data_IF_106854234328
#
_entry.id   IF_106854234328
#
_cell.length_a   1.000
_cell.length_b   1.000
_cell.length_c   1.000
_cell.angle_alpha   90.00
_cell.angle_beta   90.00
_cell.angle_gamma   90.00
#
_symmetry.space_group_name_H-M   'P 1'
#
loop_
_entity.id
_entity.type
_entity.pdbx_description
1 polymer ?
#
# COMPACT_ATOMS: atom_id res chain seq x y z
N UNK A 1 -0.53 -22.43 -8.70
CA UNK A 1 -1.97 -22.60 -8.07
C UNK A 1 -1.53 -21.49 -6.94
N UNK A 2 -2.57 -20.13 -7.17
CA UNK A 2 -2.53 -18.87 -6.11
C UNK A 2 -2.99 -19.85 -4.49
N UNK A 3 -1.73 -19.51 -3.91
CA UNK A 3 -1.94 -20.12 -2.19
C UNK A 3 -3.13 -19.45 -1.47
N UNK A 4 -3.52 -19.97 -0.24
CA UNK A 4 -4.82 -19.59 0.39
C UNK A 4 -3.79 -18.93 1.41
N UNK A 5 -2.71 -19.14 1.65
CA UNK A 5 -1.37 -17.93 2.92
C UNK A 5 -1.44 -16.97 2.38
N UNK A 6 -1.49 -16.25 3.80
CA UNK A 6 -1.26 -15.05 3.77
C UNK A 6 0.29 -14.45 3.43
N UNK A 7 0.30 -13.88 2.50
CA UNK A 7 1.80 -12.94 2.37
C UNK A 7 2.08 -12.08 2.59
N UNK A 8 2.94 -11.39 2.00
CA UNK A 8 4.06 -10.24 2.44
C UNK A 8 3.55 -9.48 1.27
N UNK A 9 2.63 -8.78 0.84
CA UNK A 9 3.07 -7.34 -0.26
C UNK A 9 3.35 -6.00 0.02
N UNK A 10 4.00 -5.63 -0.99
CA UNK A 10 4.59 -4.09 -1.22
C UNK A 10 3.34 -3.80 -2.11
N UNK A 11 2.66 -2.86 -2.11
CA UNK A 11 1.59 -1.74 -2.69
C UNK A 11 2.12 -0.44 -2.94
N UNK A 12 2.90 0.11 -4.42
CA UNK A 12 2.65 1.28 -4.57
C UNK A 12 1.58 1.76 -5.33
N UNK A 13 1.62 3.36 -5.21
CA UNK A 13 0.45 4.50 -5.15
C UNK A 13 1.06 5.02 -6.50
N UNK A 14 0.32 5.53 -7.61
CA UNK A 14 0.22 6.32 -8.31
C UNK A 14 0.43 7.69 -7.46
N UNK A 15 1.70 8.74 -7.71
CA UNK A 15 2.18 9.83 -7.49
C UNK A 15 0.94 11.04 -8.03
N UNK A 16 -0.55 11.34 -6.79
CA UNK A 16 -0.74 12.70 -7.10
C UNK A 16 -0.57 14.15 -7.47
N UNK A 17 -1.51 14.94 -7.54
CA UNK A 17 -1.02 16.18 -7.54
C UNK A 17 -0.96 17.02 -5.88
N UNK A 18 -1.64 16.19 -5.26
CA UNK A 18 -1.89 16.61 -3.76
C UNK A 18 -0.69 16.04 -3.01
N UNK A 19 0.11 14.96 -3.58
CA UNK A 19 1.25 14.33 -2.67
C UNK A 19 2.31 15.28 -3.34
N UNK A 20 2.24 15.57 -4.57
CA UNK A 20 3.77 16.23 -5.06
C UNK A 20 3.62 17.92 -4.44
N UNK A 21 2.12 17.99 -4.11
CA UNK A 21 2.28 19.82 -3.33
C UNK A 21 2.38 19.39 -1.98
N UNK A 22 1.89 18.32 -1.23
CA UNK A 22 3.10 18.11 -0.12
C UNK A 22 3.98 17.65 0.50
N UNK A 23 4.66 17.26 -0.37
CA UNK A 23 6.22 16.41 -0.77
C UNK A 23 6.76 17.88 -0.97
N UNK A 24 6.57 19.01 -1.64
CA UNK A 24 7.17 20.32 -1.88
C UNK A 24 7.29 20.93 -0.44
N UNK A 25 6.74 20.68 0.42
CA UNK A 25 6.66 21.60 1.79
C UNK A 25 7.64 20.72 2.70
N UNK A 26 8.90 21.43 2.54
CA UNK A 26 10.18 21.18 3.35
C UNK A 26 10.09 21.51 4.50
N UNK A 27 8.63 21.22 5.42
CA UNK A 27 9.19 21.65 6.58
C UNK A 27 8.56 20.68 7.68
N UNK A 28 9.18 20.39 9.04
CA UNK A 28 8.41 19.64 9.73
C UNK A 28 6.77 19.16 9.80
N UNK A 29 6.14 20.65 9.93
CA UNK A 29 4.55 20.33 9.74
C UNK A 29 4.08 19.76 8.72
N UNK A 30 5.11 20.04 7.54
CA UNK A 30 4.67 19.86 5.92
C UNK A 30 4.82 18.31 5.97
N UNK A 31 5.75 17.52 6.45
CA UNK A 31 6.35 16.00 6.39
C UNK A 31 4.96 15.61 7.36
N UNK A 32 5.01 15.90 8.17
CA UNK A 32 3.34 15.60 9.01
C UNK A 32 1.95 15.74 8.59
N UNK A 33 1.58 16.62 7.70
CA UNK A 33 0.62 16.67 6.73
C UNK A 33 0.67 15.59 5.54
N UNK A 34 2.17 15.15 4.67
CA UNK A 34 2.06 14.61 4.03
C UNK A 34 2.06 12.84 4.53
N UNK A 35 2.58 12.39 5.53
CA UNK A 35 2.17 11.58 6.94
C UNK A 35 1.00 10.83 6.63
N UNK A 36 0.48 11.65 6.74
CA UNK A 36 -1.32 11.48 7.89
C UNK A 36 -2.11 11.65 6.45
N UNK A 37 -1.88 12.60 5.26
CA UNK A 37 -1.89 12.10 3.53
C UNK A 37 -2.04 10.79 2.86
N UNK A 38 -0.89 10.22 3.04
CA UNK A 38 -0.45 9.29 3.10
C UNK A 38 -0.78 7.97 3.80
N UNK A 39 -1.28 7.77 4.77
CA UNK A 39 -2.03 6.98 5.92
C UNK A 39 -3.13 7.08 5.34
N UNK A 40 -4.23 7.83 5.33
CA UNK A 40 -5.77 7.67 4.86
C UNK A 40 -5.45 7.14 3.44
N UNK A 41 -4.65 7.93 2.60
CA UNK A 41 -4.56 7.02 1.50
C UNK A 41 -4.54 5.33 1.36
N UNK A 42 -3.89 5.07 2.48
CA UNK A 42 -3.88 3.70 2.29
C UNK A 42 -4.91 2.48 2.84
N UNK A 43 -5.16 3.82 3.79
CA UNK A 43 -6.59 3.27 4.86
C UNK A 43 -7.77 3.17 3.92
N UNK A 44 -8.11 3.95 2.58
CA UNK A 44 -9.36 3.99 1.65
C UNK A 44 -9.00 2.87 0.56
N UNK A 45 -7.34 3.05 -0.01
CA UNK A 45 -7.91 1.96 -0.90
C UNK A 45 -7.96 0.67 -0.29
N UNK A 46 -7.46 -0.25 1.06
CA UNK A 46 -7.28 -1.31 1.79
C UNK A 46 -9.13 -1.52 1.87
N UNK A 47 -9.87 -0.12 2.32
CA UNK A 47 -11.21 -0.54 3.08
C UNK A 47 -12.33 -0.45 1.59
N UNK A 48 -11.83 0.25 0.63
CA UNK A 48 -12.48 -0.22 -1.10
C UNK A 48 -12.06 -1.19 -2.04
N UNK A 49 -11.21 -1.64 -1.63
CA UNK A 49 -10.66 -3.07 -2.19
C UNK A 49 -10.79 -4.42 -1.41
N UNK A 50 -10.71 -4.44 0.07
CA UNK A 50 -10.40 -5.76 0.64
C UNK A 50 -11.77 -5.48 1.97
N UNK A 51 -12.12 -6.66 1.86
CA UNK A 51 -13.00 -6.89 2.81
C UNK A 51 -12.78 -6.74 4.60
N UNK A 52 -13.64 -5.99 5.50
CA UNK A 52 -12.52 -5.77 6.61
C UNK A 52 -12.48 -7.03 6.96
N UNK A 53 -11.29 -6.61 8.19
CA UNK A 53 -10.13 -8.41 8.89
C UNK A 53 -9.64 -9.01 8.30
N UNK A 54 -10.08 -8.83 6.86
CA UNK A 54 -9.13 -9.93 5.87
C UNK A 54 -8.03 -9.83 5.51
N UNK A 55 -7.35 -8.37 5.95
CA UNK A 55 -5.85 -8.03 5.49
C UNK A 55 -5.26 -7.46 7.22
N UNK A 56 -3.73 -7.36 6.56
CA UNK A 56 -3.18 -6.54 8.21
C UNK A 56 -2.30 -5.85 7.32
N UNK A 57 -2.38 -4.89 7.37
CA UNK A 57 -1.58 -3.69 7.06
C UNK A 57 -0.31 -4.04 7.90
N UNK A 58 0.90 -3.79 7.65
CA UNK A 58 1.80 -3.95 8.20
C UNK A 58 3.14 -3.25 8.36
N UNK A 59 3.10 -2.64 7.40
CA UNK A 59 4.56 -0.78 7.63
C UNK A 59 3.58 0.30 6.86
N UNK A 60 4.27 1.06 6.80
CA UNK A 60 3.72 2.12 5.40
C UNK A 60 5.48 2.51 5.01
N UNK A 61 4.97 3.04 4.05
CA UNK A 61 6.14 2.97 2.93
C UNK A 61 6.70 4.33 2.42
N UNK A 62 6.81 5.72 3.05
CA UNK A 62 6.76 7.29 2.65
C UNK A 62 7.35 7.76 1.74
N UNK A 63 8.97 6.90 1.47
CA UNK A 63 10.01 7.25 0.56
C UNK A 63 9.32 6.63 -0.82
N UNK A 64 8.39 5.93 -0.70
CA UNK A 64 8.29 4.81 -2.12
C UNK A 64 6.74 5.04 -2.24
N UNK A 65 6.13 6.13 -1.71
CA UNK A 65 4.72 5.94 -2.07
C UNK A 65 3.95 4.73 -1.83
N UNK A 66 4.33 3.90 -0.91
CA UNK A 66 3.40 2.60 -0.85
C UNK A 66 3.52 2.25 0.50
N UNK A 67 3.15 0.85 0.67
CA UNK A 67 2.90 0.70 2.19
C UNK A 67 2.55 -1.32 1.88
N UNK A 68 2.95 -2.23 2.73
CA UNK A 68 2.92 -3.11 3.23
C UNK A 68 1.97 -3.87 3.91
N UNK A 69 1.21 -5.13 3.17
CA UNK A 69 -0.24 -5.46 3.48
C UNK A 69 0.55 -7.48 3.78
N UNK A 70 -0.78 -7.94 4.54
CA UNK A 70 -0.46 -9.20 4.44
C UNK A 70 -1.99 -9.63 3.81
N UNK A 71 -2.24 -10.34 2.49
CA UNK A 71 -2.95 -10.90 1.87
C UNK A 71 -2.52 -12.32 1.11
N UNK A 72 -3.88 -12.58 0.63
CA UNK A 72 -3.40 -13.93 -0.39
C UNK A 72 -3.04 -13.58 -1.32
N UNK A 73 -2.59 -14.46 -2.78
CA UNK A 73 -2.77 -14.21 -3.98
C UNK A 73 -3.98 -14.00 -4.63
N UNK A 74 -5.46 -14.72 -4.15
CA UNK A 74 -6.12 -14.82 -4.56
C UNK A 74 -6.84 -13.01 -4.75
N UNK A 75 -6.60 -12.64 -3.53
CA UNK A 75 -6.97 -11.18 -2.85
C UNK A 75 -6.59 -10.25 -3.81
N UNK A 76 -4.95 -10.43 -4.13
CA UNK A 76 -4.06 -9.82 -4.74
C UNK A 76 -4.72 -9.68 -6.63
N UNK A 77 -4.98 -10.99 -6.78
CA UNK A 77 -5.47 -10.91 -8.31
C UNK A 77 -6.73 -10.44 -8.51
N UNK A 78 -7.82 -10.72 -7.47
CA UNK A 78 -9.28 -9.61 -7.56
C UNK A 78 -8.56 -7.77 -7.44
N UNK A 79 -8.03 -7.26 -6.56
CA UNK A 79 -7.66 -6.02 -6.50
C UNK A 79 -6.92 -5.69 -7.54
N UNK A 80 -6.11 -6.49 -8.33
CA UNK A 80 -5.11 -5.54 -9.47
C UNK A 80 -5.75 -5.66 -10.91
N UNK A 81 -7.52 -5.99 -10.91
CA UNK A 81 -8.05 -5.81 -11.60
C UNK A 81 -8.58 -4.51 -11.88
N UNK A 82 -9.10 -4.12 -10.49
CA UNK A 82 -9.94 -2.65 -10.10
C UNK A 82 -9.27 -1.47 -10.06
N UNK A 83 -8.25 -1.79 -9.63
CA UNK A 83 -7.08 -0.01 -9.36
C UNK A 83 -5.49 -0.15 -10.29
N UNK A 84 -5.70 0.39 -11.10
CA UNK A 84 -3.99 0.67 -11.40
C UNK A 84 -3.04 0.55 -9.62
N UNK A 85 -3.02 -0.55 -9.27
CA UNK A 85 -2.16 -0.51 -8.02
C UNK A 85 -1.14 -1.98 -8.40
N UNK A 86 0.53 -1.40 -7.92
CA UNK A 86 1.21 -2.38 -8.35
C UNK A 86 1.90 -3.15 -7.12
N UNK A 87 1.53 -4.41 -7.33
CA UNK A 87 1.91 -5.16 -6.18
C UNK A 87 2.81 -6.36 -6.55
N UNK A 88 4.18 -6.15 -5.08
CA UNK A 88 5.10 -6.68 -5.20
C UNK A 88 5.45 -7.76 -4.40
N UNK A 89 4.97 -9.13 -4.47
CA UNK A 89 5.64 -10.02 -3.62
C UNK A 89 6.66 -10.40 -2.89
N UNK A 90 6.92 -10.33 -2.15
CA UNK A 90 8.70 -10.61 -0.92
C UNK A 90 8.39 -12.30 -1.64
N UNK A 91 9.75 -12.71 -1.76
CA UNK A 91 10.04 -14.50 -1.77
C UNK A 91 11.53 -14.25 -0.80
N UNK A 92 11.34 -15.00 0.11
CA UNK A 92 12.58 -15.07 1.03
C UNK A 92 13.67 -16.05 0.16
N UNK A 93 14.48 -15.43 -0.27
CA UNK A 93 15.99 -16.25 -0.66
C UNK A 93 16.39 -16.79 -0.03
N UNK A 94 16.10 -18.33 0.31
CA UNK A 94 16.97 -19.43 0.68
C UNK A 94 18.24 -19.62 0.48
N UNK A 95 19.20 -18.74 1.19
CA UNK A 95 20.56 -18.99 1.07
C UNK A 95 21.30 -20.79 1.96
#
# INVERSE_FOLDING_TARGET
MASSSKELYYVFLERDHEYERLKEIRTKKGEEELDRYLEKRHEEILESTLEPGSYKRTVSLVVVHGFGVEITDHQVVHTCIHTYVMYMKVVPMHL
#
